data_IF_263885620358
#
_entry.id   IF_263885620358
#
_cell.length_a   1.000
_cell.length_b   1.000
_cell.length_c   1.000
_cell.angle_alpha   90.00
_cell.angle_beta   90.00
_cell.angle_gamma   90.00
#
_symmetry.space_group_name_H-M   'P 1'
#
loop_
_entity.id
_entity.type
_entity.pdbx_description
1 polymer ?
#
# COMPACT_ATOMS: atom_id res chain seq x y z
N UNK A 1 -11.33 4.19 14.77
CA UNK A 1 -11.35 2.77 14.71
C UNK A 1 -10.67 2.78 13.39
N UNK A 2 -9.10 2.07 13.12
CA UNK A 2 -8.40 1.93 11.88
C UNK A 2 -9.29 1.19 11.25
N UNK A 3 -9.60 1.56 9.96
CA UNK A 3 -10.32 0.54 8.89
C UNK A 3 -10.29 0.02 8.21
N UNK A 4 -8.69 -0.56 8.03
CA UNK A 4 -7.87 -1.18 7.40
C UNK A 4 -6.53 -1.82 8.72
N UNK A 5 -6.08 -3.36 8.00
CA UNK A 5 -5.14 -3.97 8.93
C UNK A 5 -3.76 -3.73 7.79
N UNK A 6 -2.73 -3.92 8.27
CA UNK A 6 -1.40 -4.14 7.39
C UNK A 6 -0.98 -5.83 7.64
N UNK A 7 -1.46 -6.18 6.95
CA UNK A 7 -0.40 -7.84 6.96
C UNK A 7 0.94 -8.07 6.45
N UNK A 8 1.08 -7.50 5.26
CA UNK A 8 2.35 -7.71 5.33
C UNK A 8 2.95 -6.31 4.49
N UNK A 9 4.11 -5.98 4.73
CA UNK A 9 5.01 -4.83 3.81
C UNK A 9 6.43 -5.52 3.68
N UNK A 10 6.52 -4.59 2.16
CA UNK A 10 7.86 -5.23 1.90
C UNK A 10 8.60 -3.65 1.44
N UNK A 11 9.53 -3.33 1.38
CA UNK A 11 10.59 -2.06 1.31
C UNK A 11 11.72 -2.79 0.27
N UNK A 12 11.31 -2.36 -0.88
CA UNK A 12 12.52 -2.51 -1.99
C UNK A 12 13.51 -1.06 -2.48
N UNK A 13 14.86 -1.53 -1.39
CA UNK A 13 15.75 -0.54 -1.27
C UNK A 13 16.40 -0.84 -2.94
N UNK A 14 16.22 -0.92 -3.72
CA UNK A 14 17.52 -1.05 -4.91
C UNK A 14 18.09 0.07 -4.43
N UNK A 15 19.51 -0.27 -4.69
CA UNK A 15 20.60 0.76 -4.65
C UNK A 15 21.02 1.31 -6.03
N UNK A 16 20.27 0.83 -7.43
CA UNK A 16 20.29 1.46 -8.23
C UNK A 16 19.14 2.21 -8.61
N UNK A 17 17.79 1.73 -8.17
CA UNK A 17 16.48 2.16 -8.76
C UNK A 17 15.93 2.79 -8.37
N UNK A 18 14.58 3.18 -8.89
CA UNK A 18 13.36 3.59 -7.70
C UNK A 18 13.14 2.41 -6.59
N UNK A 19 13.52 3.24 -5.76
CA UNK A 19 13.05 2.44 -4.28
C UNK A 19 11.44 2.52 -3.81
N UNK A 20 10.89 1.08 -3.53
CA UNK A 20 9.94 1.37 -3.75
C UNK A 20 9.13 0.67 -2.43
N UNK A 21 7.71 1.05 -1.43
CA UNK A 21 7.27 0.18 -0.30
C UNK A 21 6.01 0.23 -0.91
N UNK A 22 5.94 -1.42 -1.03
CA UNK A 22 4.59 -2.15 -1.08
C UNK A 22 3.98 -2.65 -0.07
N UNK A 23 2.32 -2.42 0.81
CA UNK A 23 2.07 -2.50 1.43
C UNK A 23 1.04 -3.43 1.32
N UNK A 24 0.58 -4.64 1.84
CA UNK A 24 -0.56 -5.36 2.02
C UNK A 24 -1.23 -5.23 3.38
N UNK A 25 -2.46 -5.49 3.03
CA UNK A 25 -3.79 -5.13 3.84
C UNK A 25 -4.89 -5.21 3.70
N UNK A 26 -5.65 -5.44 4.43
CA UNK A 26 -7.05 -5.81 4.44
C UNK A 26 -8.03 -4.47 4.53
N UNK A 27 -8.75 -4.32 4.27
CA UNK A 27 -9.82 -3.12 4.01
C UNK A 27 -10.86 -3.72 3.54
N UNK A 28 -12.20 -3.73 4.91
CA UNK A 28 -13.52 -4.65 4.35
C UNK A 28 -13.72 -5.43 4.19
N UNK A 29 -12.83 -6.58 4.74
CA UNK A 29 -13.20 -8.40 3.91
C UNK A 29 -12.58 -8.42 2.62
N UNK A 30 -11.42 -7.30 2.14
CA UNK A 30 -11.05 -7.62 1.01
C UNK A 30 -9.55 -7.14 1.47
N UNK A 31 -8.42 -7.78 0.05
CA UNK A 31 -7.52 -7.97 0.55
C UNK A 31 -6.83 -6.96 -1.04
N UNK A 32 -6.06 -5.86 -0.26
CA UNK A 32 -5.55 -4.99 -0.94
C UNK A 32 -4.08 -4.82 -0.92
N UNK A 33 -3.55 -4.43 -2.14
CA UNK A 33 -1.81 -3.89 -1.90
C UNK A 33 -1.73 -2.83 -2.92
N UNK A 34 -0.53 -1.96 -1.96
CA UNK A 34 -0.52 -0.51 -2.66
C UNK A 34 0.72 -0.61 -2.37
N UNK A 35 1.46 0.02 -3.35
CA UNK A 35 3.20 0.95 -4.14
C UNK A 35 3.19 1.90 -3.91
N UNK A 36 3.76 2.63 -2.61
CA UNK A 36 4.12 3.51 -2.75
C UNK A 36 5.74 3.96 -3.16
N UNK A 37 6.29 4.78 -3.89
CA UNK A 37 7.64 5.39 -3.92
C UNK A 37 8.01 5.96 -2.81
N UNK A 38 8.87 5.30 -2.26
CA UNK A 38 9.48 5.36 -1.05
C UNK A 38 10.40 6.81 -1.20
N UNK A 39 10.95 7.44 -1.73
CA UNK A 39 11.24 9.11 -1.52
C UNK A 39 10.21 9.91 -1.40
N UNK A 40 9.46 9.88 -1.68
CA UNK A 40 8.06 10.82 -1.47
C UNK A 40 6.72 10.11 -0.94
N UNK A 41 6.72 9.22 -0.68
CA UNK A 41 5.56 8.26 -0.27
C UNK A 41 3.94 8.56 -1.38
N UNK A 42 4.66 9.21 -2.95
CA UNK A 42 3.81 9.35 -3.95
C UNK A 42 3.18 8.11 -4.13
N UNK A 43 1.53 6.90 -4.36
CA UNK A 43 1.04 6.01 -4.67
C UNK A 43 1.62 5.70 -5.91
N UNK A 44 2.18 5.19 -6.61
CA UNK A 44 2.49 4.67 -7.66
C UNK A 44 1.26 3.57 -8.36
N UNK A 45 0.74 2.35 -7.17
CA UNK A 45 -0.20 1.71 -7.98
C UNK A 45 -0.79 1.39 -6.72
N UNK A 46 -2.47 0.95 -6.86
CA UNK A 46 -3.15 -0.05 -5.84
C UNK A 46 -3.98 -0.80 -6.51
N UNK A 47 -4.42 -2.19 -6.00
CA UNK A 47 -4.86 -3.17 -6.23
C UNK A 47 -5.93 -3.95 -5.13
N UNK A 48 -6.69 -4.44 -5.75
CA UNK A 48 -7.68 -5.65 -5.01
C UNK A 48 -7.74 -6.51 -5.09
N UNK A 49 -7.91 -7.64 -4.50
CA UNK A 49 -7.45 -8.76 -4.87
C UNK A 49 -9.11 -9.37 -4.67
N UNK A 50 -9.69 -9.74 -5.70
CA UNK A 50 -11.50 -9.41 -5.80
C UNK A 50 -11.48 -10.95 -6.60
N UNK A 51 -12.20 -12.53 -6.46
CA UNK A 51 -12.40 -13.37 -7.02
C UNK A 51 -11.19 -13.80 -7.52
N UNK A 52 -10.28 -14.47 -7.09
CA UNK A 52 -9.05 -14.74 -7.69
C UNK A 52 -8.34 -13.92 -8.91
N UNK A 53 -8.76 -12.54 -8.50
CA UNK A 53 -7.68 -11.70 -9.69
C UNK A 53 -7.43 -10.58 -8.94
N UNK A 54 -6.36 -9.75 -9.27
CA UNK A 54 -5.80 -8.79 -9.26
C UNK A 54 -6.56 -7.90 -9.77
N UNK A 55 -7.32 -6.65 -9.26
CA UNK A 55 -7.87 -5.26 -10.05
C UNK A 55 -6.97 -4.44 -9.85
N UNK A 56 -7.24 -3.14 -10.79
CA UNK A 56 -6.81 -1.90 -10.22
C UNK A 56 -7.56 -1.33 -9.00
N UNK A 57 -7.16 -1.14 -7.63
CA UNK A 57 -8.11 -0.78 -6.94
C UNK A 57 -8.41 1.16 -6.82
N UNK A 58 -9.47 1.16 -6.43
CA UNK A 58 -9.45 2.81 -6.29
C UNK A 58 -9.65 3.29 -5.03
N UNK A 59 -8.48 3.53 -4.24
CA UNK A 59 -8.85 3.50 -2.80
C UNK A 59 -9.39 5.42 -2.34
N UNK A 60 -9.85 5.43 -0.93
CA UNK A 60 -10.57 6.77 -0.97
C UNK A 60 -9.39 7.37 -0.40
N UNK A 61 -8.85 8.91 -0.30
CA UNK A 61 -7.44 9.12 -0.12
C UNK A 61 -7.35 9.48 1.22
N UNK A 62 -8.79 9.21 2.07
CA UNK A 62 -8.56 9.16 4.13
C UNK A 62 -7.41 7.72 4.09
N UNK A 63 -8.23 6.47 3.71
CA UNK A 63 -7.20 5.46 3.75
C UNK A 63 -5.87 5.41 3.23
N UNK A 64 -4.90 6.20 2.20
CA UNK A 64 -4.23 6.29 1.55
C UNK A 64 -3.68 7.27 2.52
N UNK A 65 -3.16 8.24 2.93
CA UNK A 65 -3.03 9.07 4.22
C UNK A 65 -2.70 8.59 4.88
N UNK A 66 -3.65 8.09 5.96
CA UNK A 66 -3.40 6.82 7.14
C UNK A 66 -2.24 6.10 6.43
N UNK A 67 -2.34 5.14 5.38
CA UNK A 67 -1.49 4.55 5.18
C UNK A 67 -0.01 4.90 4.96
N UNK A 68 -0.05 6.07 4.20
CA UNK A 68 1.04 6.78 3.99
C UNK A 68 1.71 6.77 5.09
N UNK A 69 1.36 7.50 6.06
CA UNK A 69 1.30 7.91 7.50
C UNK A 69 2.08 6.82 8.43
N UNK A 70 1.28 5.62 8.43
CA UNK A 70 1.78 4.24 8.89
C UNK A 70 3.32 4.18 8.30
N UNK A 71 2.82 3.55 7.08
CA UNK A 71 4.23 3.29 6.24
C UNK A 71 5.77 4.31 6.50
N UNK A 72 5.20 5.61 6.75
CA UNK A 72 6.27 7.08 6.83
C UNK A 72 7.00 6.48 8.87
N UNK A 73 6.09 6.35 9.98
CA UNK A 73 6.32 5.51 10.65
C UNK A 73 7.44 4.17 10.90
N UNK A 74 7.19 3.28 9.78
CA UNK A 74 7.72 1.75 10.06
C UNK A 74 9.29 2.45 9.36
N UNK A 75 9.27 3.02 8.13
CA UNK A 75 10.63 3.41 7.39
C UNK A 75 12.03 4.38 8.14
#
# INVERSE_FOLDING_TARGET
>A
MKSYEITNMIIDDDFYGEESVTADFTHKDKQYSVTFNKSDLELVNSWVFEENRTIPANLPDVVIDSLREDIKRTI
#
